data_IF_612648501215
#
_entry.id   IF_612648501215
#
_cell.length_a   1.000
_cell.length_b   1.000
_cell.length_c   1.000
_cell.angle_alpha   90.00
_cell.angle_beta   90.00
_cell.angle_gamma   90.00
#
_symmetry.space_group_name_H-M   'P 1'
#
loop_
_entity.id
_entity.type
_entity.pdbx_description
1 polymer ?
#
# COMPACT_ATOMS: atom_id res chain seq x y z
N UNK A 1 -43.76 -0.94 20.64
CA UNK A 1 -42.49 -1.43 20.65
C UNK A 1 -41.59 -1.40 18.84
N UNK A 2 -41.06 -0.25 18.82
CA UNK A 2 -40.39 -0.57 17.11
C UNK A 2 -39.57 -1.24 17.21
N UNK A 3 -39.25 -1.97 16.59
CA UNK A 3 -38.20 -2.54 15.93
C UNK A 3 -37.29 -1.92 15.61
N UNK A 4 -36.17 -2.62 16.78
CA UNK A 4 -34.55 -1.61 16.66
C UNK A 4 -33.88 -2.39 15.05
N UNK A 5 -33.30 -1.28 14.06
CA UNK A 5 -33.13 -1.72 12.96
C UNK A 5 -31.62 -2.24 13.01
N UNK A 6 -31.89 -3.61 12.20
CA UNK A 6 -30.92 -4.47 12.74
C UNK A 6 -29.72 -3.89 11.67
N UNK A 7 -29.50 -3.01 11.14
CA UNK A 7 -29.18 -2.53 9.57
C UNK A 7 -27.73 -2.05 9.71
N UNK A 8 -27.48 -1.20 10.80
CA UNK A 8 -26.40 -0.34 10.94
C UNK A 8 -25.12 -1.02 11.46
N UNK A 9 -24.95 -2.31 12.46
CA UNK A 9 -24.03 -2.50 12.62
C UNK A 9 -23.19 -3.21 11.82
N UNK A 10 -23.99 -4.05 10.85
CA UNK A 10 -23.37 -5.08 10.17
C UNK A 10 -22.67 -4.38 8.94
N UNK A 11 -22.45 -3.15 8.65
CA UNK A 11 -21.77 -2.46 7.89
C UNK A 11 -20.95 -1.40 7.95
N UNK A 12 -20.51 -1.07 9.64
CA UNK A 12 -19.89 -0.34 10.08
C UNK A 12 -18.33 -0.50 9.82
N UNK A 13 -17.76 0.20 9.34
CA UNK A 13 -16.30 0.39 8.79
C UNK A 13 -15.64 1.28 9.45
N UNK A 14 -14.22 0.29 9.96
CA UNK A 14 -12.96 0.89 10.63
C UNK A 14 -12.31 1.58 10.02
N UNK A 15 -11.33 2.49 8.79
CA UNK A 15 -9.94 3.12 8.88
C UNK A 15 -9.39 3.09 9.44
N UNK A 16 -8.19 2.42 9.27
CA UNK A 16 -6.42 2.06 9.58
C UNK A 16 -5.76 2.53 9.02
N UNK A 17 -5.28 3.83 9.51
CA UNK A 17 -3.95 4.36 8.70
C UNK A 17 -3.36 4.68 9.15
N UNK A 18 -1.66 4.31 8.60
CA UNK A 18 -0.56 4.52 9.31
C UNK A 18 0.18 5.54 9.07
N UNK A 19 0.50 6.23 9.61
CA UNK A 19 0.80 7.57 9.23
C UNK A 19 2.99 7.66 9.78
N UNK A 20 3.53 7.95 8.83
CA UNK A 20 4.92 8.08 9.20
C UNK A 20 5.57 9.19 8.22
N UNK A 21 6.10 10.13 8.73
CA UNK A 21 5.99 11.43 7.94
C UNK A 21 5.31 11.98 6.69
N UNK A 22 4.36 11.97 7.02
CA UNK A 22 3.36 11.90 5.94
C UNK A 22 2.08 13.38 5.54
N UNK A 23 2.81 14.24 6.47
CA UNK A 23 2.06 15.57 6.36
C UNK A 23 1.30 16.37 5.20
N UNK A 24 2.30 15.95 4.29
CA UNK A 24 1.63 16.43 2.94
C UNK A 24 0.75 16.06 2.36
N UNK A 25 0.14 15.11 2.81
CA UNK A 25 -0.73 14.06 2.03
C UNK A 25 -1.46 13.71 2.84
N UNK A 26 -1.50 13.46 4.39
CA UNK A 26 -2.43 12.74 5.05
C UNK A 26 -3.83 14.09 5.64
N UNK A 27 -4.00 15.06 5.30
CA UNK A 27 -4.66 15.55 5.04
C UNK A 27 -6.04 15.80 4.51
N UNK A 28 -5.57 15.45 2.97
CA UNK A 28 -6.25 15.18 1.89
C UNK A 28 -6.58 14.26 1.80
N UNK A 29 -6.38 13.07 2.44
CA UNK A 29 -6.67 11.58 2.33
C UNK A 29 -8.08 11.33 3.20
N UNK A 30 -7.52 12.11 4.75
CA UNK A 30 -8.42 12.09 5.51
C UNK A 30 -9.92 13.00 5.44
N UNK A 31 -9.23 13.97 4.84
CA UNK A 31 -10.78 14.57 4.09
C UNK A 31 -11.98 14.25 3.13
N UNK A 32 -10.91 13.20 2.30
CA UNK A 32 -11.69 12.59 1.73
C UNK A 32 -12.86 11.29 1.79
N UNK A 33 -12.44 10.98 2.74
CA UNK A 33 -12.96 9.63 3.62
C UNK A 33 -14.47 9.59 3.82
N UNK A 34 -15.02 10.83 4.28
CA UNK A 34 -16.32 11.14 4.51
C UNK A 34 -17.49 10.88 3.46
N UNK A 35 -17.18 11.42 2.47
CA UNK A 35 -17.73 11.65 1.34
C UNK A 35 -17.64 10.21 0.61
N UNK A 36 -16.25 9.71 0.97
CA UNK A 36 -16.04 7.90 -0.13
C UNK A 36 -17.01 6.94 0.40
N UNK A 37 -17.43 7.51 2.08
CA UNK A 37 -17.90 6.34 3.06
C UNK A 37 -19.62 6.70 2.46
N UNK A 38 -19.89 7.31 2.50
CA UNK A 38 -21.12 8.73 2.80
C UNK A 38 -22.83 7.33 2.33
N UNK A 39 -24.06 7.08 2.73
CA UNK A 39 -24.05 7.24 4.21
C UNK A 39 -23.45 6.39 5.38
N UNK A 40 -22.61 5.06 5.35
CA UNK A 40 -21.70 4.98 6.72
C UNK A 40 -20.95 5.57 6.92
N UNK A 41 -21.34 5.61 8.29
CA UNK A 41 -20.24 5.84 9.13
C UNK A 41 -18.80 5.46 9.28
N UNK A 42 -17.70 6.03 9.32
CA UNK A 42 -16.43 5.94 9.76
C UNK A 42 -15.82 6.00 11.21
N UNK A 43 -15.53 5.09 11.87
CA UNK A 43 -14.49 4.85 13.27
C UNK A 43 -12.67 5.25 11.98
N UNK A 44 -12.35 6.73 12.41
CA UNK A 44 -11.05 6.76 11.93
C UNK A 44 -9.93 6.56 12.82
N UNK A 45 -8.96 5.44 12.59
CA UNK A 45 -7.77 5.17 13.02
C UNK A 45 -6.59 5.31 12.83
N UNK A 46 -5.69 6.33 13.53
CA UNK A 46 -4.39 6.63 12.78
C UNK A 46 -3.60 5.91 13.47
N UNK A 47 -2.34 5.40 12.92
CA UNK A 47 -1.26 5.34 13.94
C UNK A 47 -0.02 5.52 13.56
N UNK A 48 0.40 6.52 14.51
CA UNK A 48 1.55 7.24 14.14
C UNK A 48 2.92 6.67 14.58
N UNK A 49 3.83 6.18 13.39
CA UNK A 49 4.71 5.53 13.64
C UNK A 49 5.95 6.49 13.82
N UNK A 50 5.79 6.96 15.06
CA UNK A 50 7.07 8.24 15.55
C UNK A 50 7.05 9.41 14.24
N UNK A 51 6.19 9.94 13.65
CA UNK A 51 6.66 11.38 12.96
C UNK A 51 7.17 12.37 13.84
N UNK A 52 7.98 13.08 13.15
CA UNK A 52 8.02 14.14 13.40
C UNK A 52 7.90 15.36 12.58
N UNK A 53 6.96 15.54 11.56
CA UNK A 53 6.48 15.98 11.42
C UNK A 53 4.79 16.65 11.56
N UNK A 54 4.41 17.22 11.12
CA UNK A 54 3.05 17.86 11.77
C UNK A 54 1.70 16.42 11.07
N UNK A 55 2.58 15.40 10.59
CA UNK A 55 1.22 14.01 10.71
C UNK A 55 0.17 14.18 11.90
N UNK A 56 0.83 14.03 12.96
CA UNK A 56 -0.11 13.86 14.38
C UNK A 56 -0.64 14.75 14.25
N UNK A 57 -0.27 16.27 14.26
CA UNK A 57 -0.93 17.27 14.63
C UNK A 57 -2.58 17.40 13.57
N UNK A 58 -2.13 16.78 12.14
CA UNK A 58 -3.09 16.56 11.34
C UNK A 58 -4.18 15.79 11.26
N UNK A 59 -3.53 14.54 12.48
CA UNK A 59 -4.66 13.66 12.70
C UNK A 59 -5.49 13.58 13.55
N UNK A 60 -5.00 14.48 14.62
CA UNK A 60 -5.75 14.76 15.76
C UNK A 60 -6.81 16.26 15.63
N UNK A 61 -6.12 16.80 14.49
CA UNK A 61 -7.21 17.61 14.16
C UNK A 61 -8.31 17.77 13.38
N UNK A 62 -8.23 16.34 12.60
CA UNK A 62 -9.48 15.48 12.21
C UNK A 62 -10.51 14.78 12.94
N UNK A 63 -9.89 14.61 14.40
CA UNK A 63 -10.89 13.77 14.84
C UNK A 63 -10.44 12.82 15.44
N UNK A 64 -9.39 11.44 14.04
CA UNK A 64 -9.14 10.92 14.51
C UNK A 64 -8.46 10.36 16.25
N UNK A 65 -9.39 8.85 16.40
CA UNK A 65 -8.75 7.87 17.32
C UNK A 65 -6.99 7.62 16.95
N UNK A 66 -5.92 8.28 17.70
CA UNK A 66 -4.40 8.64 17.56
C UNK A 66 -4.08 7.76 18.49
N UNK A 67 -3.25 6.77 18.16
CA UNK A 67 -1.77 5.47 18.26
C UNK A 67 -0.65 6.16 18.02
N UNK A 68 0.33 6.33 19.15
CA UNK A 68 1.87 7.11 18.93
C UNK A 68 2.70 5.54 19.21
N UNK A 69 3.44 5.06 17.84
CA UNK A 69 4.30 4.71 18.64
C UNK A 69 5.57 5.44 19.15
N UNK A 70 6.29 5.06 19.86
CA UNK A 70 7.79 5.55 20.11
C UNK A 70 8.91 5.35 19.21
N UNK A 71 8.97 4.29 18.45
CA UNK A 71 9.56 3.89 17.24
C UNK A 71 8.78 3.34 16.02
N UNK A 72 9.46 3.19 14.77
CA UNK A 72 8.68 3.30 13.55
C UNK A 72 9.12 1.67 13.59
N UNK A 73 7.63 1.28 13.93
CA UNK A 73 7.48 -0.47 14.09
C UNK A 73 7.40 -1.17 12.52
N UNK A 74 7.07 -0.41 11.53
CA UNK A 74 6.74 -1.09 10.11
C UNK A 74 5.38 -0.87 10.05
N UNK A 75 5.06 -1.11 9.00
CA UNK A 75 3.93 -1.08 8.13
C UNK A 75 2.58 -2.33 8.88
N UNK A 76 3.10 -3.68 8.90
CA UNK A 76 2.32 -4.79 9.05
C UNK A 76 2.15 -4.63 10.74
N UNK A 77 3.14 -3.95 11.53
CA UNK A 77 2.44 -4.27 13.06
C UNK A 77 1.59 -2.98 13.62
N UNK A 78 2.34 -2.11 12.76
CA UNK A 78 1.18 -0.81 12.68
C UNK A 78 -0.27 -1.15 12.34
N UNK A 79 -0.65 -1.58 11.39
CA UNK A 79 -1.89 -1.85 11.10
C UNK A 79 -2.52 -2.88 12.06
N UNK A 80 -1.90 -3.84 12.33
CA UNK A 80 -2.14 -4.68 13.30
C UNK A 80 -2.74 -4.00 14.78
N UNK A 81 -1.77 -3.20 14.95
CA UNK A 81 -2.20 -2.04 16.81
C UNK A 81 -3.43 -1.55 16.19
N UNK A 82 -3.89 -0.65 15.03
CA UNK A 82 -4.80 -0.13 14.61
C UNK A 82 -5.84 -1.08 14.90
N UNK A 83 -5.94 -2.04 14.20
CA UNK A 83 -7.11 -2.97 14.03
C UNK A 83 -7.51 -3.67 15.54
N UNK A 84 -6.52 -4.04 16.18
CA UNK A 84 -6.87 -4.21 17.97
C UNK A 84 -7.67 -2.98 18.24
N UNK A 85 -7.89 -1.85 18.15
CA UNK A 85 -8.03 -0.81 18.74
C UNK A 85 -9.67 -0.09 18.19
N UNK A 86 -10.06 -0.69 17.13
CA UNK A 86 -11.33 -0.96 16.93
C UNK A 86 -12.28 -1.83 17.06
N UNK A 87 -13.79 -2.11 16.83
CA UNK A 87 -14.61 -3.53 16.81
C UNK A 87 -15.34 -3.31 15.44
N UNK A 88 -14.79 -2.44 14.52
CA UNK A 88 -16.01 -2.63 13.28
C UNK A 88 -15.78 -3.87 12.22
N UNK A 89 -17.04 -4.60 11.82
CA UNK A 89 -16.91 -5.69 11.29
C UNK A 89 -16.64 -5.53 9.69
N UNK A 90 -15.97 -4.12 9.19
CA UNK A 90 -15.14 -4.03 8.41
C UNK A 90 -13.88 -3.35 8.58
N UNK A 91 -12.73 -3.33 8.30
CA UNK A 91 -11.55 -2.96 8.15
C UNK A 91 -10.81 -2.42 6.70
N UNK A 92 -10.85 -0.62 6.60
CA UNK A 92 -10.47 -0.01 5.38
C UNK A 92 -9.65 0.08 5.89
N UNK A 93 -8.10 -0.71 5.00
CA UNK A 93 -6.86 -0.42 5.95
C UNK A 93 -6.11 0.53 4.02
N UNK A 94 -5.87 1.79 4.34
CA UNK A 94 -5.54 2.70 3.76
C UNK A 94 -4.51 3.65 3.73
N UNK A 95 -3.31 3.56 2.64
CA UNK A 95 -2.10 4.61 2.87
C UNK A 95 -2.50 5.95 3.17
N UNK A 96 -1.17 6.95 4.11
CA UNK A 96 -1.68 8.53 3.76
C UNK A 96 -1.59 9.01 2.94
N UNK A 97 -1.19 8.62 1.63
CA UNK A 97 -0.99 9.16 0.58
C UNK A 97 -2.12 9.05 -0.70
N UNK A 98 -3.39 8.39 -0.23
CA UNK A 98 -4.18 8.16 -0.80
C UNK A 98 -5.54 9.45 -0.96
N UNK A 99 -5.87 9.47 -2.16
CA UNK A 99 -7.63 9.78 -2.35
C UNK A 99 -8.43 9.35 -2.74
N UNK A 100 -9.84 9.03 -1.90
CA UNK A 100 -10.78 8.38 -2.37
C UNK A 100 -11.84 8.94 -2.90
N UNK A 101 -12.23 8.71 -3.95
CA UNK A 101 -13.62 8.83 -4.57
C UNK A 101 -14.91 9.11 -3.61
N UNK A 102 -15.58 10.16 -4.41
CA UNK A 102 -16.72 9.89 -3.65
C UNK A 102 -18.02 8.39 -3.82
N UNK A 103 -18.19 7.85 -3.03
CA UNK A 103 -18.78 6.62 -2.98
C UNK A 103 -18.08 5.56 -2.53
N UNK A 104 -17.04 5.71 -3.53
CA UNK A 104 -15.94 4.41 -3.50
C UNK A 104 -16.21 3.62 -2.33
N UNK A 105 -15.56 3.55 -1.15
CA UNK A 105 -16.39 2.63 0.51
C UNK A 105 -17.63 2.06 0.13
N UNK A 106 -18.47 2.65 -0.53
CA UNK A 106 -19.83 2.40 -0.30
C UNK A 106 -19.82 1.16 -1.36
N UNK A 107 -19.11 1.82 -2.76
CA UNK A 107 -18.77 0.89 -3.68
C UNK A 107 -18.52 -0.72 -3.11
N UNK A 108 -16.89 -0.75 -2.44
CA UNK A 108 -16.60 -1.86 -1.81
C UNK A 108 -17.35 -2.77 -0.60
N UNK A 109 -17.82 -2.15 0.09
CA UNK A 109 -18.71 -2.64 1.04
C UNK A 109 -20.31 -3.24 0.03
N UNK A 110 -20.63 -2.42 -0.69
CA UNK A 110 -21.61 -3.71 -1.95
C UNK A 110 -21.03 -4.88 -2.06
N UNK A 111 -19.42 -4.73 -2.95
CA UNK A 111 -19.14 -5.80 -3.08
C UNK A 111 -18.60 -6.34 -2.76
N UNK A 112 -18.04 -6.58 -1.32
CA UNK A 112 -17.86 -7.34 0.00
C UNK A 112 -18.85 -7.90 0.42
N UNK A 113 -20.19 -7.70 0.58
CA UNK A 113 -21.42 -7.93 1.25
C UNK A 113 -22.16 -9.05 0.24
N UNK A 114 -21.57 -8.42 -1.28
CA UNK A 114 -22.57 -9.82 -2.36
C UNK A 114 -22.51 -11.00 -2.00
N UNK A 115 -21.63 -11.66 -1.34
CA UNK A 115 -20.89 -12.71 -1.45
C UNK A 115 -20.47 -12.86 0.33
N UNK A 116 -20.55 -14.05 1.08
CA UNK A 116 -20.06 -13.97 1.94
C UNK A 116 -18.64 -14.71 2.40
N UNK A 117 -18.52 -15.36 1.35
CA UNK A 117 -17.07 -15.48 1.26
C UNK A 117 -15.66 -14.66 0.62
N UNK A 118 -16.14 -13.56 0.02
CA UNK A 118 -15.63 -12.45 0.47
C UNK A 118 -14.68 -12.02 1.46
N UNK A 119 -13.36 -12.06 1.90
CA UNK A 119 -12.71 -11.52 2.51
C UNK A 119 -12.22 -10.14 2.44
N UNK A 120 -11.69 -9.86 1.25
CA UNK A 120 -10.99 -8.56 0.72
C UNK A 120 -11.37 -8.10 -0.34
N UNK A 121 -11.70 -6.46 -0.77
CA UNK A 121 -11.79 -6.10 -1.92
C UNK A 121 -10.78 -5.30 -1.88
N UNK A 122 -10.28 -4.94 -3.10
CA UNK A 122 -9.57 -3.52 -3.48
C UNK A 122 -10.09 -3.14 -5.21
N UNK A 123 -9.65 -1.77 -4.53
CA UNK A 123 -10.33 -0.50 -5.50
C UNK A 123 -9.48 -0.48 -6.70
N UNK A 124 -10.02 -0.21 -7.63
CA UNK A 124 -9.27 0.99 -8.98
C UNK A 124 -8.07 1.66 -8.46
N UNK A 125 -7.13 1.65 -8.46
CA UNK A 125 -6.40 2.63 -8.32
C UNK A 125 -5.40 3.56 -9.33
N UNK A 126 -5.52 4.75 -9.34
CA UNK A 126 -5.39 5.56 -10.88
C UNK A 126 -4.11 6.41 -10.15
N UNK A 127 -3.11 6.89 -10.90
CA UNK A 127 -2.51 7.67 -10.79
C UNK A 127 -2.60 9.32 -10.27
N UNK A 128 -1.76 9.68 -9.68
CA UNK A 128 -2.11 11.66 -9.91
C UNK A 128 -2.37 12.04 -11.24
N UNK A 129 -1.59 11.67 -12.15
CA UNK A 129 -2.10 11.61 -13.80
C UNK A 129 -3.29 11.10 -14.30
N UNK A 130 -3.65 10.30 -13.97
CA UNK A 130 -5.32 9.20 -14.41
C UNK A 130 -4.57 8.20 -15.19
N UNK A 131 -3.26 7.64 -15.03
CA UNK A 131 -3.02 6.90 -15.35
C UNK A 131 -2.94 5.72 -14.82
N UNK A 132 -3.43 4.44 -15.39
CA UNK A 132 -3.70 3.34 -14.39
C UNK A 132 -2.47 2.67 -13.30
N UNK A 133 -2.68 2.52 -12.01
CA UNK A 133 -2.04 1.70 -11.48
C UNK A 133 -2.76 0.03 -11.15
N UNK A 134 -1.67 -0.80 -11.32
CA UNK A 134 -2.06 -2.29 -11.29
C UNK A 134 -2.58 -2.25 -9.59
N UNK A 135 -4.01 -2.36 -9.83
CA UNK A 135 -4.14 -3.08 -7.96
C UNK A 135 -4.60 -4.61 -7.96
N UNK A 136 -5.21 -5.33 -9.04
CA UNK A 136 -5.46 -6.48 -9.23
C UNK A 136 -4.55 -7.47 -9.85
N UNK A 137 -3.74 -8.04 -8.94
CA UNK A 137 -2.51 -9.06 -9.40
C UNK A 137 -2.86 -10.59 -9.33
N UNK A 138 -1.83 -11.19 -10.03
CA UNK A 138 -1.39 -12.95 -9.99
C UNK A 138 -0.47 -12.55 -8.91
N UNK A 139 -0.71 -14.07 -8.21
CA UNK A 139 0.63 -14.35 -7.33
C UNK A 139 1.47 -14.71 -8.82
N UNK A 140 3.09 -14.11 -8.72
CA UNK A 140 3.62 -14.32 -9.42
C UNK A 140 4.31 -16.33 -9.53
N UNK A 141 4.54 -16.87 -10.09
CA UNK A 141 5.12 -17.90 -9.86
C UNK A 141 6.69 -17.64 -10.15
N UNK A 142 7.28 -18.80 -9.67
CA UNK A 142 9.07 -18.72 -9.62
C UNK A 142 9.47 -17.43 -10.97
N UNK A 143 9.43 -18.63 -11.55
CA UNK A 143 9.51 -17.91 -13.49
C UNK A 143 9.01 -16.48 -13.93
N UNK A 144 7.58 -16.88 -13.85
CA UNK A 144 7.28 -15.47 -13.70
C UNK A 144 7.88 -13.99 -13.24
N UNK A 145 7.99 -14.44 -11.80
CA UNK A 145 8.34 -13.30 -11.22
C UNK A 145 9.76 -13.08 -11.10
N UNK A 146 10.72 -14.06 -11.52
CA UNK A 146 12.21 -13.80 -11.89
C UNK A 146 12.29 -12.94 -13.25
N UNK A 147 11.56 -13.45 -14.32
CA UNK A 147 11.40 -12.76 -15.85
C UNK A 147 10.37 -11.09 -15.40
N UNK A 148 9.71 -10.85 -14.86
CA UNK A 148 9.18 -9.75 -13.90
C UNK A 148 10.60 -8.57 -13.53
N UNK A 149 11.03 -9.43 -12.98
CA UNK A 149 11.79 -8.64 -11.72
C UNK A 149 13.44 -8.17 -12.77
N UNK A 150 13.63 -9.05 -13.35
CA UNK A 150 15.18 -8.95 -14.73
C UNK A 150 14.34 -7.69 -15.75
N UNK A 151 13.35 -8.15 -16.21
CA UNK A 151 12.72 -7.76 -17.41
C UNK A 151 11.88 -5.94 -17.14
N UNK A 152 10.78 -5.94 -15.97
CA UNK A 152 10.42 -4.80 -16.74
C UNK A 152 11.22 -3.34 -15.78
N UNK A 153 12.50 -3.60 -16.13
CA UNK A 153 12.91 -1.41 -15.49
C UNK A 153 13.56 -1.45 -17.04
N UNK A 154 13.64 -2.70 -18.48
CA UNK A 154 13.99 -2.31 -19.08
C UNK A 154 12.93 -2.44 -20.96
N UNK A 155 11.99 -3.26 -20.43
CA UNK A 155 11.35 -3.93 -20.81
C UNK A 155 9.57 -3.37 -20.27
N UNK A 156 8.96 -3.10 -19.84
CA UNK A 156 7.56 -2.53 -19.42
C UNK A 156 6.57 -3.22 -19.52
N UNK A 157 6.52 -3.67 -20.61
CA UNK A 157 5.22 -4.48 -21.38
C UNK A 157 5.70 -6.04 -21.96
N UNK A 158 6.69 -6.51 -21.15
CA UNK A 158 6.94 -8.04 -21.58
C UNK A 158 6.26 -8.92 -21.26
N UNK A 159 5.79 -10.03 -21.70
CA UNK A 159 4.71 -10.91 -21.37
C UNK A 159 4.49 -11.52 -19.92
N UNK A 160 5.20 -11.49 -18.95
CA UNK A 160 4.90 -11.81 -18.07
C UNK A 160 4.89 -10.66 -16.84
N UNK A 161 5.52 -9.61 -17.07
CA UNK A 161 4.78 -8.70 -16.42
C UNK A 161 3.71 -8.16 -16.90
N UNK A 162 3.35 -8.27 -18.05
CA UNK A 162 1.45 -8.02 -18.38
C UNK A 162 0.84 -9.16 -17.73
N UNK A 163 1.18 -10.34 -17.85
CA UNK A 163 0.66 -11.45 -17.03
C UNK A 163 0.23 -11.15 -15.74
N UNK A 164 2.10 -10.75 -14.87
CA UNK A 164 1.16 -10.41 -13.48
C UNK A 164 0.58 -9.51 -13.06
N UNK A 165 0.55 -8.05 -14.10
CA UNK A 165 -0.52 -7.02 -14.27
C UNK A 165 -2.20 -7.37 -14.55
N UNK A 166 -2.34 -8.05 -15.17
CA UNK A 166 -3.35 -8.80 -15.01
C UNK A 166 -3.80 -7.78 -16.68
N UNK A 167 -2.91 -7.35 -17.60
CA UNK A 167 -3.20 -6.37 -18.91
C UNK A 167 -4.09 -7.35 -19.71
N UNK A 168 -5.16 -6.87 -20.16
CA UNK A 168 -6.18 -7.13 -21.30
C UNK A 168 -7.30 -8.64 -20.24
N UNK A 169 -7.19 -7.82 -19.17
CA UNK A 169 -8.71 -8.76 -18.60
C UNK A 169 -9.71 -7.68 -18.38
N UNK A 170 -11.27 -8.00 -18.75
CA UNK A 170 -12.28 -7.55 -18.43
C UNK A 170 -12.42 -6.75 -17.18
N UNK A 171 -12.24 -5.77 -16.91
CA UNK A 171 -12.24 -5.16 -15.79
C UNK A 171 -13.80 -4.20 -15.95
N UNK A 172 -15.02 -4.78 -16.63
CA UNK A 172 -16.02 -3.90 -16.56
C UNK A 172 -16.91 -4.20 -15.23
N UNK A 173 -16.40 -5.60 -14.65
CA UNK A 173 -17.34 -5.77 -13.14
C UNK A 173 -15.92 -6.89 -12.01
N UNK A 174 -16.19 -6.70 -11.09
CA UNK A 174 -15.44 -7.04 -9.81
C UNK A 174 -15.23 -8.25 -10.33
N UNK A 175 -14.21 -8.98 -10.25
CA UNK A 175 -13.66 -10.07 -10.72
C UNK A 175 -12.43 -10.35 -9.55
N UNK A 176 -12.35 -12.05 -9.17
CA UNK A 176 -11.58 -12.79 -8.34
C UNK A 176 -10.01 -12.49 -9.03
N UNK A 177 -9.37 -11.99 -7.88
CA UNK A 177 -7.66 -11.67 -8.28
C UNK A 177 -6.78 -12.70 -6.98
N UNK A 178 -5.80 -12.81 -7.48
CA UNK A 178 -4.46 -13.75 -6.19
C UNK A 178 -4.60 -12.29 -5.11
N UNK A 179 -4.24 -11.52 -5.34
CA UNK A 179 -4.33 -9.87 -4.60
C UNK A 179 -4.43 -8.76 -4.76
N UNK A 180 -4.50 -7.75 -4.09
CA UNK A 180 -4.69 -6.29 -4.44
C UNK A 180 -3.87 -5.31 -3.76
N UNK A 181 -3.58 -4.44 -3.92
CA UNK A 181 -2.46 -3.16 -3.28
C UNK A 181 -2.95 -3.12 -2.03
N UNK A 182 -2.38 -2.85 -1.25
CA UNK A 182 -2.27 -2.38 0.33
C UNK A 182 -2.31 -0.92 0.56
N UNK A 183 -2.28 -0.37 -0.50
CA UNK A 183 -2.50 1.08 -0.86
C UNK A 183 -4.02 1.46 -0.17
N UNK A 184 -4.56 0.34 -0.78
CA UNK A 184 -6.49 0.84 0.07
C UNK A 184 -7.11 -0.92 -0.11
N UNK A 185 -7.78 -1.10 0.89
CA UNK A 185 -8.19 -2.38 0.47
C UNK A 185 -9.59 -2.34 2.23
N UNK A 186 -10.37 -2.82 1.36
CA UNK A 186 -11.56 -3.09 2.25
C UNK A 186 -11.18 -4.73 2.96
N UNK A 187 -11.35 -5.15 3.78
CA UNK A 187 -11.24 -6.61 4.25
C UNK A 187 -11.81 -6.92 5.42
N UNK A 188 -12.77 -8.03 4.94
CA UNK A 188 -13.52 -8.06 6.71
C UNK A 188 -12.32 -8.81 7.55
N UNK A 189 -13.45 -7.98 8.73
CA UNK A 189 -12.74 -8.57 9.80
C UNK A 189 -12.61 -9.69 10.83
N UNK A 190 -13.34 -10.68 10.72
CA UNK A 190 -13.61 -11.87 10.20
C UNK A 190 -12.21 -13.20 9.80
N UNK A 191 -12.20 -12.21 8.66
CA UNK A 191 -11.38 -13.23 7.31
C UNK A 191 -10.12 -12.65 7.71
N UNK A 192 -9.56 -11.64 8.63
CA UNK A 192 -8.14 -10.81 8.71
C UNK A 192 -7.74 -11.32 10.37
N UNK A 193 -9.10 -11.95 11.29
CA UNK A 193 -8.82 -12.75 12.11
C UNK A 193 -8.15 -13.71 12.54
N UNK A 194 -8.86 -14.46 11.58
CA UNK A 194 -8.88 -15.96 11.23
C UNK A 194 -7.26 -16.15 10.15
N UNK A 195 -6.72 -15.27 9.38
CA UNK A 195 -5.76 -15.43 9.06
C UNK A 195 -4.41 -15.07 10.30
N UNK A 196 -4.72 -14.03 11.63
CA UNK A 196 -4.18 -13.55 12.26
C UNK A 196 -3.59 -12.74 11.80
N UNK A 197 -4.25 -11.81 11.34
CA UNK A 197 -3.64 -10.55 10.55
C UNK A 197 -2.48 -10.02 9.41
N UNK A 198 -2.06 -9.29 9.65
CA UNK A 198 -0.43 -8.46 9.07
C UNK A 198 0.67 -9.95 9.80
N UNK A 199 1.48 -10.56 8.91
CA UNK A 199 2.34 -10.88 9.57
C UNK A 199 3.47 -9.95 9.88
N UNK A 200 4.00 -9.90 11.46
CA UNK A 200 4.65 -8.75 11.77
C UNK A 200 6.23 -9.04 10.90
N UNK A 201 6.48 -10.02 10.40
CA UNK A 201 7.93 -9.81 10.37
C UNK A 201 8.13 -9.90 8.97
N UNK A 202 6.98 -8.91 8.18
CA UNK A 202 7.26 -8.08 7.14
C UNK A 202 7.45 -6.54 7.96
N UNK A 203 7.94 -5.76 7.88
CA UNK A 203 8.51 -4.05 8.01
C UNK A 203 7.42 -3.46 7.11
N UNK A 204 8.09 -3.21 5.64
CA UNK A 204 6.98 -3.15 4.48
C UNK A 204 7.30 -3.47 3.21
N UNK A 205 6.36 -3.68 2.30
CA UNK A 205 6.01 -4.71 1.05
C UNK A 205 5.89 -6.23 1.68
N UNK A 206 4.98 -6.63 0.46
CA UNK A 206 4.89 -8.07 0.36
C UNK A 206 3.45 -8.34 1.90
N UNK A 207 3.44 -7.73 3.42
CA UNK A 207 2.29 -8.21 3.55
C UNK A 207 1.08 -8.28 3.14
N UNK A 208 0.38 -7.26 2.41
CA UNK A 208 -0.68 -7.65 1.32
C UNK A 208 -0.50 -8.51 1.13
N UNK A 209 0.28 -8.93 0.17
CA UNK A 209 0.40 -10.23 -0.96
C UNK A 209 0.26 -11.78 -0.21
N UNK A 210 0.90 -11.59 1.20
CA UNK A 210 1.11 -12.78 2.12
C UNK A 210 -0.05 -12.88 2.82
N UNK A 211 -0.79 -11.55 3.06
CA UNK A 211 -2.32 -11.80 3.50
C UNK A 211 -3.24 -12.47 2.97
N UNK A 212 -3.42 -11.65 1.44
CA UNK A 212 -4.26 -12.42 0.40
C UNK A 212 -4.00 -13.72 0.59
N UNK A 213 -2.33 -14.37 -0.26
CA UNK A 213 -2.28 -15.71 0.31
C UNK A 213 -2.60 -16.72 1.12
N UNK A 214 -2.66 -16.13 2.58
CA UNK A 214 -3.26 -16.29 3.59
C UNK A 214 -5.21 -16.89 4.12
N UNK A 215 -5.97 -15.74 3.10
CA UNK A 215 -7.07 -15.38 2.73
C UNK A 215 -7.30 -16.68 1.65
N UNK A 216 -6.45 -16.87 0.68
CA UNK A 216 -6.96 -18.24 -0.19
C UNK A 216 -6.79 -19.51 0.24
N UNK A 217 -5.75 -19.19 1.68
CA UNK A 217 -5.52 -20.66 2.18
C UNK A 217 -6.55 -20.82 3.32
N UNK A 218 -7.22 -20.13 3.96
CA UNK A 218 -8.25 -19.99 4.28
C UNK A 218 -9.60 -20.06 3.42
N UNK A 219 -9.83 -20.32 2.49
CA UNK A 219 -10.48 -20.01 1.45
C UNK A 219 -11.51 -18.85 1.39
N UNK A 220 -11.09 -17.67 1.52
CA UNK A 220 -11.49 -16.39 1.40
C UNK A 220 -11.59 -15.82 0.03
N UNK A 221 -12.33 -15.20 -0.75
CA UNK A 221 -12.28 -14.95 -2.02
C UNK A 221 -11.72 -13.46 -1.70
N UNK A 222 -10.54 -13.02 -2.82
CA UNK A 222 -9.89 -11.79 -2.80
C UNK A 222 -10.11 -11.23 -4.02
N UNK A 223 -11.08 -9.79 -4.49
CA UNK A 223 -11.98 -9.06 -5.15
C UNK A 223 -11.27 -8.05 -5.64
N UNK A 224 -11.21 -7.61 -7.24
CA UNK A 224 -11.17 -6.35 -7.07
C UNK A 224 -12.22 -5.55 -7.78
N UNK A 225 -12.70 -4.42 -7.37
CA UNK A 225 -14.11 -3.84 -8.46
C UNK A 225 -13.06 -2.87 -9.28
N UNK A 226 -13.56 -2.40 -10.27
CA UNK A 226 -12.69 -1.75 -10.94
C UNK A 226 -13.25 -0.82 -10.90
N UNK A 227 -14.85 -0.63 -10.57
CA UNK A 227 -15.64 0.56 -10.36
C UNK A 227 -15.66 1.65 -9.18
N UNK A 228 -15.09 1.05 -7.91
CA UNK A 228 -14.75 1.97 -7.17
C UNK A 228 -13.71 2.60 -7.45
N UNK A 229 -13.13 3.74 -7.10
CA UNK A 229 -11.71 4.28 -7.66
C UNK A 229 -10.89 5.03 -6.64
N UNK A 230 -9.94 5.22 -6.34
CA UNK A 230 -8.86 5.64 -5.28
C UNK A 230 -7.96 5.98 -6.40
N UNK A 231 -7.41 7.38 -6.27
CA UNK A 231 -6.08 8.15 -6.48
C UNK A 231 -5.41 7.90 -5.73
N UNK A 232 -3.70 7.08 -5.93
CA UNK A 232 -2.67 7.46 -4.59
C UNK A 232 -1.17 7.91 -5.41
N UNK A 233 -0.66 8.42 -4.56
CA UNK A 233 0.27 9.50 -5.04
C UNK A 233 1.65 8.71 -4.52
N UNK A 234 1.72 8.10 -5.46
CA UNK A 234 3.01 6.83 -5.13
C UNK A 234 4.24 7.45 -4.43
N UNK A 235 4.68 7.07 -3.02
CA UNK A 235 6.26 7.44 -2.69
C UNK A 235 5.93 8.72 -1.67
N UNK A 236 4.53 8.94 -1.11
CA UNK A 236 5.22 10.24 -0.52
C UNK A 236 6.07 9.49 1.08
N UNK A 237 5.63 9.00 1.56
CA UNK A 237 6.00 8.47 2.84
C UNK A 237 7.61 7.80 2.65
N UNK A 238 7.99 7.08 1.19
CA UNK A 238 8.69 6.83 1.16
C UNK A 238 10.51 7.49 0.51
N UNK A 239 10.47 8.68 -0.29
CA UNK A 239 10.81 9.77 -0.63
C UNK A 239 12.25 9.97 0.10
N UNK A 240 11.89 9.99 1.48
CA UNK A 240 12.79 10.12 2.80
C UNK A 240 13.98 9.17 2.76
N UNK A 241 13.63 7.71 2.35
CA UNK A 241 14.78 6.80 2.99
C UNK A 241 14.86 5.81 1.69
N UNK A 242 14.96 6.15 0.07
CA UNK A 242 15.22 5.60 -1.03
C UNK A 242 16.08 4.03 -0.78
N UNK A 243 17.74 4.06 0.49
CA UNK A 243 18.18 2.97 0.12
C UNK A 243 17.09 1.80 1.43
N UNK A 244 16.89 2.04 2.38
CA UNK A 244 16.02 1.27 2.96
C UNK A 244 15.10 0.54 2.01
N UNK A 245 14.11 1.35 1.28
CA UNK A 245 13.05 0.95 0.25
C UNK A 245 13.39 0.21 -0.65
N UNK A 246 14.49 -0.05 -0.66
CA UNK A 246 15.10 -1.21 -1.65
C UNK A 246 15.71 -2.20 -0.68
N UNK A 247 15.90 -1.91 0.34
CA UNK A 247 16.62 -2.97 1.26
C UNK A 247 15.22 -3.94 1.79
N UNK A 248 13.91 -3.36 2.43
CA UNK A 248 13.14 -3.65 2.53
C UNK A 248 12.08 -4.84 2.01
N UNK A 249 12.32 -3.79 0.16
CA UNK A 249 11.69 -5.21 -0.83
C UNK A 249 11.91 -6.10 -0.89
N UNK A 250 13.90 -6.47 -0.82
CA UNK A 250 14.25 -7.37 -1.01
C UNK A 250 13.85 -8.75 -0.04
N UNK A 251 14.19 -8.19 1.09
CA UNK A 251 14.13 -8.91 2.12
C UNK A 251 12.72 -9.85 2.44
N UNK A 252 11.45 -8.75 2.29
CA UNK A 252 10.43 -9.09 2.62
C UNK A 252 9.90 -9.96 0.81
N UNK A 253 10.34 -9.58 0.37
CA UNK A 253 10.47 -10.53 -1.52
C UNK A 253 10.99 -11.99 -1.06
N UNK A 254 12.14 -12.25 -0.34
CA UNK A 254 12.52 -13.87 0.37
C UNK A 254 11.51 -14.06 0.86
N UNK A 255 11.12 -13.37 1.89
CA UNK A 255 10.23 -14.04 3.13
C UNK A 255 8.90 -14.38 2.49
N UNK A 256 8.28 -13.77 1.74
CA UNK A 256 7.29 -14.01 1.23
C UNK A 256 7.19 -15.37 0.28
N UNK A 257 8.49 -15.72 -0.36
CA UNK A 257 8.89 -16.87 -1.66
C UNK A 257 8.66 -18.19 -0.12
N UNK A 258 9.78 -18.05 0.84
CA UNK A 258 9.69 -18.89 1.61
C UNK A 258 8.41 -19.16 1.99
N UNK A 259 7.86 -18.28 3.08
CA UNK A 259 6.13 -18.63 3.31
C UNK A 259 5.36 -19.11 2.52
N UNK A 260 5.73 -18.81 0.98
CA UNK A 260 4.46 -19.20 0.20
C UNK A 260 4.88 -20.72 -0.23
N UNK A 261 6.03 -21.32 -0.04
CA UNK A 261 6.21 -22.90 -0.40
C UNK A 261 7.14 -23.43 0.72
N UNK A 262 6.83 -22.79 2.06
CA UNK A 262 7.08 -23.65 3.35
C UNK A 262 6.82 -24.66 3.33
N UNK A 263 5.80 -25.53 2.72
CA UNK A 263 5.49 -26.79 2.77
C UNK A 263 5.55 -27.03 1.18
N UNK A 264 6.53 -26.89 0.35
CA UNK A 264 6.51 -27.43 -0.87
C UNK A 264 7.86 -27.45 -1.47
N UNK A 265 8.55 -28.87 -2.09
CA UNK A 265 9.72 -28.96 -3.01
C UNK A 265 10.24 -27.88 -3.62
N UNK A 266 9.52 -26.50 -4.00
CA UNK A 266 10.41 -25.23 -4.34
C UNK A 266 10.69 -24.99 -3.60
N UNK A 267 10.78 -24.77 -1.96
CA UNK A 267 11.58 -24.26 -0.91
C UNK A 267 12.94 -24.98 -1.24
N UNK A 268 13.50 -25.62 -1.74
CA UNK A 268 14.94 -26.45 -1.68
C UNK A 268 15.20 -24.40 -2.63
N UNK A 269 15.15 -24.31 -3.64
CA UNK A 269 15.30 -23.00 -4.46
C UNK A 269 15.85 -22.23 -3.77
N UNK A 270 15.12 -21.58 -2.35
CA UNK A 270 15.35 -20.57 -1.54
C UNK A 270 16.92 -19.79 -1.93
N UNK A 271 17.92 -20.70 -1.57
CA UNK A 271 19.36 -20.09 -1.83
C UNK A 271 19.44 -19.35 -2.74
N UNK A 272 19.15 -20.07 -4.32
CA UNK A 272 19.43 -19.39 -5.49
C UNK A 272 18.15 -17.81 -5.81
N UNK A 273 16.95 -17.88 -4.91
CA UNK A 273 15.84 -17.20 -5.18
C UNK A 273 17.01 -16.03 -4.05
N UNK A 274 17.53 -16.27 -3.08
CA UNK A 274 18.49 -15.26 -2.28
C UNK A 274 19.68 -14.29 -2.88
N UNK A 275 20.30 -15.49 -4.20
CA UNK A 275 21.28 -15.20 -4.18
C UNK A 275 20.90 -14.59 -5.46
N UNK A 276 19.45 -14.19 -5.98
CA UNK A 276 19.16 -13.33 -7.52
C UNK A 276 18.66 -12.02 -7.00
N UNK A 277 18.04 -12.04 -5.23
CA UNK A 277 17.28 -11.27 -5.01
C UNK A 277 18.61 -10.25 -4.54
N UNK A 278 19.69 -10.69 -3.77
CA UNK A 278 20.81 -10.08 -3.68
C UNK A 278 21.51 -9.05 -4.30
N UNK A 279 21.90 -9.86 -5.53
CA UNK A 279 22.57 -9.11 -6.69
C UNK A 279 21.73 -8.05 -7.55
N UNK A 280 20.30 -8.71 -7.41
CA UNK A 280 19.33 -7.07 -8.09
C UNK A 280 19.28 -6.01 -6.94
N UNK A 281 19.54 -6.64 -5.75
CA UNK A 281 18.78 -5.34 -4.64
C UNK A 281 20.41 -4.65 -5.06
N UNK A 282 21.72 -5.23 -4.94
CA UNK A 282 22.71 -4.15 -5.13
C UNK A 282 22.70 -3.42 -6.50
N UNK A 283 22.46 -3.90 -7.63
CA UNK A 283 22.05 -3.33 -8.47
C UNK A 283 21.18 -1.74 -8.78
N UNK A 284 20.11 -2.20 -7.46
CA UNK A 284 18.81 -1.21 -7.59
C UNK A 284 19.83 0.03 -6.67
N UNK A 285 20.43 -0.78 -5.94
CA UNK A 285 20.72 0.43 -4.55
C UNK A 285 22.42 0.91 -5.51
N UNK A 286 22.99 0.39 -5.88
CA UNK A 286 23.87 1.25 -7.08
C UNK A 286 22.97 2.58 -8.15
N UNK A 287 21.92 1.80 -8.89
CA UNK A 287 21.22 2.76 -9.63
C UNK A 287 20.41 4.01 -8.67
N UNK A 288 19.95 3.44 -7.23
CA UNK A 288 19.46 4.62 -6.57
C UNK A 288 20.84 5.88 -6.00
N UNK A 289 22.16 5.30 -6.05
CA UNK A 289 22.59 6.14 -5.97
C UNK A 289 23.30 7.13 -6.85
N UNK A 290 23.25 6.13 -8.48
CA UNK A 290 23.07 7.49 -9.32
C UNK A 290 22.22 8.56 -9.81
N UNK A 291 20.88 8.09 -9.30
CA UNK A 291 19.99 9.23 -9.39
C UNK A 291 20.24 10.30 -7.86
N UNK A 292 20.21 10.03 -7.13
CA UNK A 292 19.92 10.46 -5.82
C UNK A 292 21.52 11.69 -6.00
N UNK A 293 22.48 11.28 -6.57
CA UNK A 293 23.89 11.93 -6.97
C UNK A 293 23.36 13.02 -8.25
N UNK A 294 22.52 12.62 -9.32
CA UNK A 294 21.74 12.98 -10.40
C UNK A 294 20.81 14.92 -9.44
N UNK A 295 20.45 14.36 -9.08
CA UNK A 295 19.65 15.07 -8.21
C UNK A 295 19.87 16.44 -7.32
N UNK A 296 20.72 15.95 -6.55
CA UNK A 296 21.79 16.57 -5.86
C UNK A 296 22.31 17.95 -6.67
N UNK A 297 23.09 17.20 -7.44
CA UNK A 297 23.90 18.07 -8.74
C UNK A 297 23.09 19.15 -9.51
N UNK A 298 21.86 19.11 -9.66
CA UNK A 298 20.68 19.93 -9.87
C UNK A 298 20.05 20.64 -8.86
N UNK A 299 20.38 20.57 -8.02
CA UNK A 299 19.96 21.56 -6.63
C UNK A 299 21.11 22.64 -6.11
N UNK A 300 22.39 22.79 -6.97
CA UNK A 300 23.20 23.34 -6.72
C UNK A 300 22.72 24.71 -7.09
N UNK A 301 22.49 26.10 -6.53
CA UNK A 301 22.84 27.26 -6.91
C UNK A 301 23.47 27.25 -8.30
N UNK A 302 23.39 27.98 -9.32
CA UNK A 302 24.12 28.38 -9.66
C UNK A 302 24.71 29.37 -8.83
N UNK A 303 26.48 29.41 -9.08
CA UNK A 303 27.04 30.33 -8.09
C UNK A 303 26.94 31.73 -8.78
N UNK A 304 26.06 32.52 -7.80
CA UNK A 304 25.91 33.83 -8.59
C UNK A 304 27.57 34.85 -9.45
N UNK A 305 26.96 35.34 -9.68
CA UNK A 305 28.77 36.12 -9.86
C UNK A 305 28.87 37.01 -8.75
N UNK A 306 30.35 36.24 -8.94
CA UNK A 306 31.32 36.92 -7.88
C UNK A 306 31.14 38.80 -7.45
N UNK A 307 31.15 39.09 -6.01
CA UNK A 307 31.15 40.43 -5.53
C UNK A 307 32.13 41.21 -6.51
N UNK A 308 32.58 40.80 -7.64
CA UNK A 308 34.01 41.76 -7.94
C UNK A 308 33.64 42.13 -9.47
N UNK A 309 32.14 41.88 -10.15
CA UNK A 309 31.31 42.14 -10.91
C UNK A 309 30.81 42.84 -11.15
N UNK A 310 30.37 43.70 -9.81
CA UNK A 310 29.44 44.73 -9.67
C UNK A 310 30.54 45.83 -9.80
N UNK A 311 30.50 46.60 -11.15
CA UNK A 311 31.42 47.61 -11.86
C UNK A 311 31.72 49.02 -10.87
N UNK A 312 32.86 49.55 -10.32
CA UNK A 312 33.42 50.63 -10.17
C UNK A 312 32.52 52.01 -10.52
N UNK A 313 32.05 52.35 -10.08
CA UNK A 313 31.29 53.54 -10.50
C UNK A 313 32.38 54.15 -11.09
N UNK A 314 31.79 54.88 -12.28
CA UNK A 314 33.42 55.83 -12.64
C UNK A 314 33.11 57.48 -12.56
N UNK A 315 34.28 57.90 -12.28
CA UNK A 315 34.33 59.08 -11.42
C UNK A 315 34.04 60.20 -12.91
#
# INVERSE_FOLDING_TARGET
MVPKEAGSSDTAVAVVLVTFQSARDLAMCLGSLERAAAPHPLEVVVVDNASTDASLEIARGYGAKVLENHTNQGLSRAINTGVAATGAPWLLIVNPDTWLSPGSVRRLLATATSDQRIGCVGPHLANPDGSDYPTGRRFPSLLMGALHAALAPVWPGNPATRRYHMVGVDRSRPLDVDWVSGACMLVRRRAFEEIGGFDPGYFMYFEEMDACLRLHRAGWRVVFDPVAEVKHVVGGSTRSAPYRKVVHHHKSALRFYCRRYARDPRLVMAPLVAGFLTVRGVASLARTAVVQRREAGRERPLAGPGPDELGRPQA
#
